data_IF_257673213010
#
_entry.id   IF_257673213010
#
_cell.length_a   1.000
_cell.length_b   1.000
_cell.length_c   1.000
_cell.angle_alpha   90.00
_cell.angle_beta   90.00
_cell.angle_gamma   90.00
#
_symmetry.space_group_name_H-M   'P 1'
#
loop_
_entity.id
_entity.type
_entity.pdbx_description
1 polymer ?
#
# COMPACT_ATOMS: atom_id res chain seq x y z
N UNK A 1 -22.02 -25.94 -94.86
CA UNK A 1 -22.68 -26.10 -93.88
C UNK A 1 -22.26 -25.38 -92.85
N UNK A 2 -22.42 -24.28 -92.52
CA UNK A 2 -23.86 -23.88 -91.91
C UNK A 2 -22.84 -23.34 -90.04
N UNK A 3 -23.39 -22.32 -89.69
CA UNK A 3 -23.11 -21.11 -88.23
C UNK A 3 -24.45 -21.56 -87.57
N UNK A 4 -23.93 -21.32 -86.34
CA UNK A 4 -24.32 -20.16 -85.72
C UNK A 4 -23.56 -19.76 -84.51
N UNK A 5 -23.36 -18.83 -84.16
CA UNK A 5 -24.23 -17.35 -83.63
C UNK A 5 -24.63 -17.32 -82.50
N UNK A 6 -24.30 -16.30 -81.49
CA UNK A 6 -25.31 -16.01 -79.79
C UNK A 6 -24.18 -15.07 -79.51
N UNK A 7 -24.75 -13.84 -80.24
CA UNK A 7 -25.55 -12.84 -79.45
C UNK A 7 -25.16 -11.96 -77.61
N UNK A 8 -24.28 -11.17 -77.99
CA UNK A 8 -24.11 -10.08 -76.64
C UNK A 8 -25.58 -9.35 -76.60
N UNK A 9 -25.89 -8.98 -75.41
CA UNK A 9 -27.42 -8.18 -74.77
C UNK A 9 -26.70 -7.26 -74.03
N UNK A 10 -27.13 -5.85 -75.08
CA UNK A 10 -26.79 -4.64 -74.57
C UNK A 10 -27.64 -3.99 -73.48
N UNK A 11 -27.03 -3.35 -72.63
CA UNK A 11 -27.57 -2.61 -71.28
C UNK A 11 -26.47 -1.60 -71.17
N UNK A 12 -26.76 -0.73 -71.48
CA UNK A 12 -27.18 0.61 -71.61
C UNK A 12 -26.61 1.47 -70.56
N UNK A 13 -26.04 2.62 -70.69
CA UNK A 13 -25.52 3.91 -70.20
C UNK A 13 -26.37 4.39 -69.80
N UNK A 14 -26.81 4.28 -68.43
CA UNK A 14 -27.14 5.28 -66.73
C UNK A 14 -26.35 6.81 -67.26
N UNK A 15 -26.41 7.72 -67.25
CA UNK A 15 -26.06 8.88 -67.16
C UNK A 15 -26.62 8.85 -66.32
N UNK A 16 -25.20 9.23 -65.25
CA UNK A 16 -25.12 9.76 -63.81
C UNK A 16 -25.17 11.28 -63.58
N UNK A 17 -26.38 11.38 -63.40
CA UNK A 17 -26.46 13.11 -63.41
C UNK A 17 -25.65 13.88 -62.15
N UNK A 18 -25.45 15.68 -62.51
CA UNK A 18 -24.94 16.13 -61.68
C UNK A 18 -24.82 16.05 -60.10
N UNK A 19 -25.69 15.66 -59.77
CA UNK A 19 -25.68 14.97 -58.50
C UNK A 19 -24.82 14.17 -57.75
N UNK A 20 -24.88 13.05 -58.34
CA UNK A 20 -23.64 11.95 -58.14
C UNK A 20 -22.49 12.29 -58.04
N UNK A 21 -22.31 13.46 -58.74
CA UNK A 21 -20.80 13.78 -59.13
C UNK A 21 -20.33 14.74 -57.46
N UNK A 22 -21.27 15.41 -57.55
CA UNK A 22 -21.90 16.30 -55.71
C UNK A 22 -21.22 15.05 -54.86
N UNK A 23 -21.93 14.55 -54.87
CA UNK A 23 -22.11 13.27 -54.03
C UNK A 23 -20.81 12.50 -53.36
N UNK A 24 -19.78 12.29 -54.86
CA UNK A 24 -18.88 11.54 -54.89
C UNK A 24 -17.56 12.54 -54.14
N UNK A 25 -17.78 13.84 -54.63
CA UNK A 25 -16.82 14.64 -54.05
C UNK A 25 -17.06 15.06 -52.62
N UNK A 26 -18.21 15.15 -52.31
CA UNK A 26 -18.36 15.16 -50.37
C UNK A 26 -17.56 13.75 -49.81
N UNK A 27 -18.02 12.61 -50.27
CA UNK A 27 -17.31 11.65 -49.37
C UNK A 27 -15.41 11.76 -49.76
N UNK A 28 -15.29 12.34 -50.64
CA UNK A 28 -13.85 12.33 -51.08
C UNK A 28 -13.38 13.94 -50.08
N UNK A 29 -14.09 14.23 -49.94
CA UNK A 29 -13.51 15.36 -49.27
C UNK A 29 -13.50 14.79 -47.23
N UNK A 30 -15.23 14.29 -47.16
CA UNK A 30 -15.21 13.66 -45.65
C UNK A 30 -13.80 12.86 -45.06
N UNK A 31 -13.56 12.43 -46.58
CA UNK A 31 -12.52 10.80 -46.23
C UNK A 31 -11.20 11.09 -46.21
N UNK A 32 -11.06 12.49 -46.94
CA UNK A 32 -9.53 13.38 -47.04
C UNK A 32 -9.54 14.61 -45.75
N UNK A 33 -10.89 14.63 -44.82
CA UNK A 33 -10.71 15.10 -43.79
C UNK A 33 -10.48 14.00 -42.40
N UNK A 34 -11.22 13.15 -42.78
CA UNK A 34 -10.75 11.89 -41.77
C UNK A 34 -9.16 11.28 -41.80
N UNK A 35 -8.61 11.38 -42.80
CA UNK A 35 -7.31 10.84 -43.08
C UNK A 35 -6.21 11.97 -42.73
N UNK A 36 -7.06 13.23 -42.89
CA UNK A 36 -5.99 14.65 -42.07
C UNK A 36 -6.31 14.60 -40.92
N UNK A 37 -7.46 14.32 -40.22
CA UNK A 37 -7.69 14.16 -38.81
C UNK A 37 -7.20 12.56 -37.93
N UNK A 38 -6.46 12.13 -38.92
CA UNK A 38 -5.80 10.80 -38.31
C UNK A 38 -4.26 11.15 -38.36
N UNK A 39 -3.90 11.75 -39.26
CA UNK A 39 -2.61 12.69 -39.34
C UNK A 39 -2.44 13.67 -38.28
N UNK A 40 -3.34 14.16 -37.87
CA UNK A 40 -2.97 15.64 -37.11
C UNK A 40 -3.54 15.36 -35.66
N UNK A 41 -3.92 13.72 -35.75
CA UNK A 41 -3.89 13.52 -34.16
C UNK A 41 -2.67 12.64 -33.64
N UNK A 42 -1.58 12.39 -34.10
CA UNK A 42 -0.36 12.24 -33.70
C UNK A 42 0.79 13.04 -33.47
N UNK A 43 0.58 14.12 -33.50
CA UNK A 43 1.19 15.34 -33.07
C UNK A 43 0.21 16.35 -31.96
N UNK A 44 -0.05 15.64 -30.78
CA UNK A 44 -0.56 16.51 -29.96
C UNK A 44 0.26 15.96 -28.89
N UNK A 45 1.30 16.77 -28.36
CA UNK A 45 1.27 17.43 -26.83
C UNK A 45 2.29 16.20 -26.03
N UNK A 46 3.05 15.66 -26.16
CA UNK A 46 3.83 15.28 -25.05
C UNK A 46 3.29 16.23 -23.71
N UNK A 47 2.45 15.99 -22.64
CA UNK A 47 2.62 16.57 -21.39
C UNK A 47 4.12 16.91 -21.42
N UNK A 48 4.22 18.42 -21.03
CA UNK A 48 5.65 18.26 -20.30
C UNK A 48 5.87 17.63 -18.95
N UNK A 49 6.37 16.20 -18.65
CA UNK A 49 6.97 16.18 -17.67
C UNK A 49 6.45 17.32 -16.62
N UNK A 50 6.28 17.05 -15.51
CA UNK A 50 5.98 17.82 -14.65
C UNK A 50 7.37 18.10 -13.64
N UNK A 51 8.03 19.12 -14.19
CA UNK A 51 9.11 19.20 -13.62
C UNK A 51 9.43 18.58 -12.30
N UNK A 52 9.89 17.51 -11.61
CA UNK A 52 10.28 17.23 -10.35
C UNK A 52 10.95 18.23 -9.71
N UNK A 53 10.08 18.90 -8.67
CA UNK A 53 10.68 19.44 -8.07
C UNK A 53 11.89 19.10 -6.92
N UNK A 54 12.15 17.66 -7.00
CA UNK A 54 13.42 16.99 -6.99
C UNK A 54 14.11 16.60 -8.04
N UNK A 55 14.33 17.49 -9.71
CA UNK A 55 15.34 17.11 -10.34
C UNK A 55 16.80 17.64 -9.89
N UNK A 56 17.83 16.69 -9.89
CA UNK A 56 19.30 17.11 -9.54
C UNK A 56 19.19 18.42 -10.23
N UNK A 57 19.74 19.75 -9.39
CA UNK A 57 21.18 20.32 -10.33
C UNK A 57 21.96 19.50 -10.26
N UNK A 58 22.71 19.32 -11.43
CA UNK A 58 23.97 18.41 -11.60
C UNK A 58 25.24 19.50 -10.17
N UNK A 59 24.75 20.17 -9.66
CA UNK A 59 26.08 20.74 -9.51
C UNK A 59 26.17 20.25 -7.53
N UNK A 60 25.12 19.83 -7.26
CA UNK A 60 25.64 19.41 -5.82
C UNK A 60 25.81 18.05 -5.75
N UNK A 61 25.68 16.89 -6.95
CA UNK A 61 26.34 15.34 -6.53
C UNK A 61 27.35 15.39 -6.74
N UNK A 62 28.22 15.79 -5.60
CA UNK A 62 29.15 15.21 -5.10
C UNK A 62 29.09 13.80 -4.67
N UNK A 63 28.98 12.94 -4.86
CA UNK A 63 29.19 11.68 -5.51
C UNK A 63 30.71 11.53 -5.70
N UNK A 64 31.74 10.68 -4.66
CA UNK A 64 32.83 10.18 -4.81
C UNK A 64 32.34 9.09 -6.21
N UNK A 65 33.17 8.79 -6.99
CA UNK A 65 32.98 7.73 -7.96
C UNK A 65 33.05 6.02 -7.07
N UNK A 66 32.08 5.93 -6.56
CA UNK A 66 31.44 4.73 -5.79
C UNK A 66 31.29 3.87 -7.53
N UNK A 67 32.07 3.17 -7.97
CA UNK A 67 31.32 2.21 -9.50
C UNK A 67 29.81 1.99 -9.40
N UNK A 68 29.55 2.05 -10.45
CA UNK A 68 28.17 2.61 -11.24
C UNK A 68 26.91 1.71 -10.44
N UNK A 69 26.33 1.90 -9.76
CA UNK A 69 25.66 1.90 -8.95
C UNK A 69 24.35 2.37 -9.88
N UNK A 70 23.17 1.23 -10.29
CA UNK A 70 22.05 1.42 -11.18
C UNK A 70 21.35 1.43 -10.26
N UNK A 71 20.16 2.47 -10.41
CA UNK A 71 18.86 2.07 -9.60
C UNK A 71 18.24 0.92 -9.32
N UNK A 72 17.65 0.30 -8.08
CA UNK A 72 16.86 -0.71 -8.24
C UNK A 72 15.36 -0.33 -8.82
N UNK A 73 15.23 -0.55 -9.39
CA UNK A 73 13.54 -1.06 -10.08
C UNK A 73 12.36 -2.15 -9.58
N UNK A 74 13.01 -2.85 -9.59
CA UNK A 74 12.25 -3.93 -8.81
C UNK A 74 12.35 -4.64 -7.37
N UNK A 75 11.28 -3.59 -6.23
CA UNK A 75 11.60 -4.22 -5.47
C UNK A 75 10.06 -4.66 -4.47
N UNK A 76 10.53 -5.81 -3.92
CA UNK A 76 9.77 -5.73 -2.61
C UNK A 76 9.58 -5.36 -1.63
N UNK A 77 8.30 -4.85 -0.81
CA UNK A 77 8.64 -3.87 0.66
C UNK A 77 7.57 -4.93 1.22
N UNK A 78 8.12 -5.46 2.11
CA UNK A 78 6.99 -6.32 3.19
C UNK A 78 6.76 -5.29 4.05
N UNK A 79 5.28 -4.73 3.90
CA UNK A 79 4.67 -3.65 4.43
C UNK A 79 4.54 -4.35 5.79
N UNK A 80 4.97 -4.46 6.90
CA UNK A 80 4.51 -4.88 7.84
C UNK A 80 3.56 -3.68 8.89
N UNK A 81 2.80 -4.18 9.92
CA UNK A 81 1.73 -3.74 10.59
C UNK A 81 1.97 -2.73 11.56
N UNK A 82 1.63 -1.20 11.52
CA UNK A 82 2.38 -0.42 13.12
C UNK A 82 3.78 -0.13 12.97
N UNK A 83 4.91 -0.06 11.87
CA UNK A 83 6.00 -0.04 11.75
C UNK A 83 6.42 1.33 11.11
N UNK A 84 5.52 2.19 10.96
CA UNK A 84 5.34 3.15 10.23
C UNK A 84 5.95 3.03 9.08
N UNK A 85 5.06 1.95 8.37
CA UNK A 85 5.24 1.49 7.17
C UNK A 85 4.72 1.90 5.95
N UNK A 86 3.64 2.73 6.28
CA UNK A 86 2.83 3.73 5.35
C UNK A 86 3.37 4.60 4.84
N UNK A 87 4.41 5.27 5.76
CA UNK A 87 5.74 6.25 5.03
C UNK A 87 6.67 5.60 3.79
N UNK A 88 6.71 4.35 4.21
CA UNK A 88 7.77 4.23 3.56
C UNK A 88 7.03 3.43 1.81
N UNK A 89 5.68 2.98 2.13
CA UNK A 89 4.91 3.13 0.95
C UNK A 89 4.51 4.01 0.03
N UNK A 90 4.18 5.01 0.64
CA UNK A 90 4.34 6.77 -0.18
C UNK A 90 5.07 6.72 -0.31
N UNK A 91 6.83 6.32 0.29
CA UNK A 91 8.34 6.89 -0.85
C UNK A 91 8.19 5.60 -1.97
N UNK A 92 7.73 4.90 -1.87
CA UNK A 92 8.32 3.52 -2.81
C UNK A 92 6.79 4.24 -4.08
N UNK A 93 5.33 4.22 -3.55
CA UNK A 93 4.59 5.26 -4.75
C UNK A 93 4.80 6.28 -5.51
N UNK A 94 5.61 7.29 -4.65
CA UNK A 94 6.06 8.39 -5.55
C UNK A 94 7.01 8.24 -6.67
N UNK A 95 8.55 7.29 -5.94
CA UNK A 95 9.41 7.13 -7.31
C UNK A 95 8.92 5.95 -8.25
N UNK A 96 7.88 5.09 -7.95
CA UNK A 96 7.75 4.29 -8.98
C UNK A 96 6.70 5.50 -9.87
N UNK A 97 5.85 6.21 -9.34
CA UNK A 97 5.15 7.06 -10.00
C UNK A 97 5.71 7.82 -10.47
N UNK A 98 6.85 8.52 -10.53
CA UNK A 98 7.70 9.52 -11.47
C UNK A 98 8.87 8.58 -12.23
N UNK A 99 8.96 7.09 -11.77
CA UNK A 99 9.83 6.82 -12.77
C UNK A 99 8.92 5.66 -13.86
N UNK A 100 7.66 6.08 -14.10
CA UNK A 100 6.87 5.17 -14.91
C UNK A 100 6.40 3.81 -14.31
N UNK A 101 7.29 3.15 -13.50
CA UNK A 101 6.99 2.02 -12.87
C UNK A 101 5.24 1.36 -12.83
N UNK A 102 5.42 -0.09 -13.10
CA UNK A 102 4.24 -1.00 -13.05
C UNK A 102 4.01 -1.20 -11.28
N UNK A 103 3.14 -0.85 -10.92
CA UNK A 103 2.96 -1.87 -9.56
C UNK A 103 2.08 -3.08 -9.54
N UNK A 104 2.75 -4.08 -8.89
CA UNK A 104 1.88 -4.89 -8.36
C UNK A 104 0.80 -4.10 -7.44
N UNK A 105 -0.55 -4.23 -7.58
CA UNK A 105 -1.65 -3.80 -6.61
C UNK A 105 -2.68 -4.52 -6.54
N UNK A 106 -3.09 -4.81 -5.15
CA UNK A 106 -4.31 -5.31 -5.18
C UNK A 106 -5.60 -5.15 -5.27
N UNK A 107 -6.39 -6.09 -6.04
CA UNK A 107 -7.72 -5.94 -6.53
C UNK A 107 -8.78 -4.86 -5.30
N UNK A 108 -8.52 -5.67 -4.13
CA UNK A 108 -9.27 -4.07 -2.92
C UNK A 108 -7.77 -3.63 -2.35
N UNK A 109 -7.62 -3.45 -1.10
CA UNK A 109 -6.52 -2.32 -0.32
C UNK A 109 -5.79 -3.05 0.10
N UNK A 110 -5.84 -4.72 -0.01
CA UNK A 110 -4.63 -5.60 0.67
C UNK A 110 -4.61 -6.84 -0.29
N UNK A 111 -3.84 -7.66 -0.01
CA UNK A 111 -3.60 -8.85 -0.88
C UNK A 111 -3.86 -10.20 0.03
N UNK A 112 -5.55 -9.90 0.12
CA UNK A 112 -6.34 -10.59 0.75
C UNK A 112 -5.72 -11.08 2.11
N UNK A 113 -5.23 -10.43 2.95
CA UNK A 113 -5.07 -10.65 4.01
C UNK A 113 -6.28 -10.82 5.08
N UNK A 114 -6.28 -11.59 5.69
CA UNK A 114 -5.01 -12.47 6.68
C UNK A 114 -4.71 -13.49 6.36
N UNK A 115 -5.08 -14.23 5.08
CA UNK A 115 -4.90 -15.46 4.66
C UNK A 115 -3.18 -15.39 3.97
N UNK A 116 -2.28 -16.63 3.72
CA UNK A 116 -1.17 -15.81 3.09
C UNK A 116 -1.46 -15.36 1.87
N UNK A 117 -0.16 -14.85 1.57
CA UNK A 117 -0.39 -14.39 -0.25
C UNK A 117 -0.58 -15.54 -0.96
N UNK A 118 -1.54 -15.15 -2.29
CA UNK A 118 -1.58 -15.88 -3.20
C UNK A 118 -1.32 -14.92 -4.43
N UNK A 119 -0.65 -15.27 -5.44
CA UNK A 119 -0.38 -14.42 -7.08
C UNK A 119 -1.85 -13.78 -7.28
N UNK A 120 -2.56 -14.45 -7.69
CA UNK A 120 -4.19 -14.31 -8.08
C UNK A 120 -4.90 -13.23 -7.14
N UNK A 121 -4.23 -12.14 -5.97
CA UNK A 121 -4.48 -11.42 -5.40
C UNK A 121 -4.06 -9.93 -6.20
N UNK A 122 -3.51 -10.07 -7.27
CA UNK A 122 -2.44 -9.15 -7.66
C UNK A 122 -3.68 -8.72 -9.20
N UNK A 123 -4.11 -7.36 -9.30
CA UNK A 123 -4.79 -6.88 -10.27
C UNK A 123 -4.42 -7.06 -11.26
N UNK A 124 -4.76 -7.65 -12.69
CA UNK A 124 -3.91 -7.78 -13.54
C UNK A 124 -2.90 -8.90 -13.51
N UNK A 125 -3.14 -9.71 -12.97
CA UNK A 125 -2.41 -11.08 -13.21
C UNK A 125 -2.71 -12.28 -13.81
N UNK A 126 -2.27 -12.28 -14.70
CA UNK A 126 -2.69 -13.52 -15.84
C UNK A 126 -1.78 -14.42 -15.83
N UNK A 127 -1.10 -14.83 -14.90
CA UNK A 127 -0.15 -16.28 -14.65
C UNK A 127 1.76 -15.25 -14.59
N UNK A 128 2.34 -16.55 -14.28
CA UNK A 128 3.94 -16.29 -13.87
C UNK A 128 4.30 -15.45 -15.14
N UNK A 129 4.92 -14.74 -14.97
CA UNK A 129 6.02 -14.04 -16.24
C UNK A 129 5.38 -13.42 -17.58
N UNK A 130 3.71 -13.37 -17.28
CA UNK A 130 3.09 -13.08 -18.53
C UNK A 130 2.89 -10.86 -18.16
N UNK A 131 2.83 -10.74 -16.77
CA UNK A 131 2.98 -8.87 -16.97
C UNK A 131 4.11 -8.80 -15.67
N UNK A 132 5.09 -8.23 -16.01
CA UNK A 132 6.35 -7.74 -15.05
C UNK A 132 5.48 -6.37 -14.09
N UNK A 133 6.02 -7.05 -13.18
CA UNK A 133 5.61 -5.88 -12.06
C UNK A 133 6.58 -5.58 -11.69
N UNK A 134 7.09 -3.62 -11.60
CA UNK A 134 8.09 -3.25 -10.65
C UNK A 134 7.71 -3.45 -9.27
N UNK A 135 6.97 -2.78 -9.04
CA UNK A 135 6.74 -2.65 -7.29
C UNK A 135 5.67 -3.49 -6.52
N UNK A 136 6.12 -3.93 -5.62
CA UNK A 136 4.86 -4.28 -4.81
C UNK A 136 5.25 -4.46 -3.11
N UNK A 137 4.28 -3.39 -2.46
CA UNK A 137 4.60 -3.03 -1.51
C UNK A 137 2.94 -3.05 -0.40
N UNK A 138 2.21 -3.44 -1.05
CA UNK A 138 1.16 -3.09 -0.26
C UNK A 138 0.80 -4.51 0.87
N UNK A 139 -0.22 -4.23 1.93
CA UNK A 139 -0.02 -5.41 3.16
C UNK A 139 -0.87 -6.63 2.65
N UNK A 140 0.14 -7.85 2.82
CA UNK A 140 0.19 -8.85 2.92
C UNK A 140 0.25 -10.22 3.83
N UNK A 141 0.13 -11.31 3.94
CA UNK A 141 0.75 -12.26 5.01
C UNK A 141 1.82 -12.70 3.77
N UNK A 142 2.87 -12.56 4.15
CA UNK A 142 4.15 -12.99 3.19
C UNK A 142 4.06 -14.24 3.09
N UNK A 143 4.13 -15.01 1.81
CA UNK A 143 4.41 -15.96 1.08
C UNK A 143 5.20 -16.11 -0.29
N UNK A 144 6.92 -16.07 0.11
CA UNK A 144 7.74 -16.38 -0.62
C UNK A 144 7.65 -16.97 -2.52
N UNK A 145 7.09 -18.08 -2.20
CA UNK A 145 6.67 -18.75 -3.31
C UNK A 145 5.64 -18.45 -3.87
N UNK A 146 4.71 -17.54 -3.67
CA UNK A 146 3.61 -16.93 -4.55
C UNK A 146 3.78 -15.65 -5.13
N UNK A 147 5.03 -14.30 -4.43
CA UNK A 147 5.49 -13.55 -4.74
C UNK A 147 6.35 -13.64 -5.52
N UNK A 148 7.11 -15.06 -5.71
CA UNK A 148 8.58 -15.12 -6.92
C UNK A 148 7.12 -15.31 -8.13
N UNK A 149 6.16 -15.25 -8.27
CA UNK A 149 5.23 -15.86 -9.58
C UNK A 149 5.05 -14.21 -10.22
N UNK A 150 5.17 -13.47 -9.33
CA UNK A 150 4.45 -11.58 -9.41
C UNK A 150 5.68 -11.27 -9.63
N UNK A 151 7.15 -10.99 -9.08
CA UNK A 151 7.94 -10.36 -9.11
C UNK A 151 9.23 -10.54 -9.79
N UNK A 152 10.05 -9.95 -10.49
CA UNK A 152 10.99 -10.35 -11.53
C UNK A 152 12.07 -11.20 -10.58
N UNK A 153 13.20 -11.81 -10.64
CA UNK A 153 14.14 -12.86 -10.07
C UNK A 153 15.29 -12.17 -9.26
N UNK A 154 15.36 -10.64 -10.44
CA UNK A 154 16.40 -8.95 -9.32
C UNK A 154 16.09 -8.37 -8.32
N UNK A 155 14.42 -8.73 -8.12
CA UNK A 155 14.15 -7.65 -7.14
C UNK A 155 14.56 -7.66 -5.62
N UNK A 156 14.68 -6.87 -4.91
CA UNK A 156 15.44 -6.16 -4.18
C UNK A 156 13.98 -6.28 -2.92
N UNK A 157 14.15 -7.16 -1.97
CA UNK A 157 13.60 -7.57 -0.88
C UNK A 157 13.95 -6.94 0.11
N UNK A 158 13.00 -5.93 0.85
CA UNK A 158 13.31 -5.44 2.06
C UNK A 158 12.16 -5.32 2.86
N UNK A 159 12.21 -5.07 4.48
CA UNK A 159 10.53 -4.99 5.44
C UNK A 159 11.40 -3.69 6.73
N UNK A 160 10.08 -3.71 6.97
CA UNK A 160 10.79 -2.70 8.64
C UNK A 160 10.07 -3.24 9.82
N UNK A 161 11.27 -3.23 10.81
CA UNK A 161 10.43 -4.06 11.88
C UNK A 161 10.14 -2.76 12.82
N UNK A 162 9.77 -2.78 14.17
CA UNK A 162 9.38 -2.06 15.22
C UNK A 162 9.47 -3.22 16.75
N UNK A 163 9.79 -2.03 17.86
CA UNK A 163 9.94 -2.93 19.04
C UNK A 163 9.07 -3.42 19.45
N UNK A 164 8.61 -5.03 19.78
CA UNK A 164 7.54 -5.21 19.74
C UNK A 164 6.60 -4.78 20.92
N UNK A 165 7.06 -4.17 21.94
CA UNK A 165 6.21 -3.20 22.84
C UNK A 165 5.94 -2.02 22.67
N UNK A 166 6.62 -0.69 21.56
CA UNK A 166 6.06 -0.22 20.74
C UNK A 166 4.93 -0.81 19.81
N UNK A 167 5.25 -1.75 19.48
CA UNK A 167 4.60 -2.57 18.45
C UNK A 167 3.27 -2.35 18.79
N UNK A 168 2.94 -3.44 20.20
CA UNK A 168 2.09 -3.94 20.81
C UNK A 168 1.02 -2.48 21.85
N UNK A 169 1.41 -1.67 21.60
CA UNK A 169 1.40 0.07 22.20
C UNK A 169 0.61 0.41 20.88
N UNK A 170 1.10 0.44 19.63
CA UNK A 170 0.41 0.97 18.82
C UNK A 170 -0.78 0.07 17.90
N UNK A 171 -0.42 -1.02 18.20
CA UNK A 171 -1.48 -2.65 17.54
C UNK A 171 -3.06 -2.09 18.54
N UNK A 172 -2.56 -2.40 19.67
CA UNK A 172 -3.91 -1.91 20.73
C UNK A 172 -4.58 -0.65 20.52
N UNK A 173 -3.67 0.71 20.37
CA UNK A 173 -4.86 1.86 20.15
C UNK A 173 -5.22 1.75 18.59
N UNK A 174 -5.10 1.37 18.02
CA UNK A 174 -5.01 1.23 16.33
C UNK A 174 -6.55 0.29 16.48
N UNK A 175 -6.31 -1.18 16.83
CA UNK A 175 -7.10 -2.22 16.42
C UNK A 175 -8.26 -2.75 18.00
N UNK A 176 -8.51 -1.75 19.07
CA UNK A 176 -8.58 -1.94 19.82
C UNK A 176 -10.39 -2.07 19.92
N UNK A 177 -11.61 -1.42 18.88
CA UNK A 177 -12.47 -2.15 18.60
C UNK A 177 -12.18 -3.07 17.13
N UNK A 178 -11.28 -3.47 16.32
CA UNK A 178 -11.31 -4.48 15.86
C UNK A 178 -11.24 -6.15 15.74
N UNK A 179 -9.88 -6.15 16.97
CA UNK A 179 -9.73 -7.61 17.26
C UNK A 179 -9.99 -7.70 18.76
N UNK A 180 -10.99 -8.76 18.61
CA UNK A 180 -11.98 -9.00 20.42
C UNK A 180 -11.13 -9.42 21.06
N UNK A 181 -9.72 -9.74 21.46
CA UNK A 181 -8.68 -9.47 22.57
C UNK A 181 -8.71 -8.49 23.07
N UNK A 182 -8.28 -7.46 22.41
CA UNK A 182 -8.09 -5.85 22.75
C UNK A 182 -9.29 -4.68 22.66
N UNK A 183 -10.64 -5.46 22.42
CA UNK A 183 -12.01 -5.21 23.02
C UNK A 183 -12.33 -5.23 24.12
N UNK A 184 -12.05 -6.49 24.16
CA UNK A 184 -12.20 -7.18 26.14
C UNK A 184 -11.44 -6.26 27.15
N UNK A 185 -10.67 -5.92 26.84
CA UNK A 185 -9.59 -5.75 27.85
C UNK A 185 -9.69 -4.24 28.36
N UNK A 186 -9.75 -3.56 29.41
CA UNK A 186 -10.11 -2.69 29.71
C UNK A 186 -9.15 -1.69 29.57
N UNK A 187 -7.53 -1.66 29.10
CA UNK A 187 -6.13 -1.14 28.81
C UNK A 187 -5.61 -2.09 28.56
N UNK A 188 -4.42 -1.65 27.58
CA UNK A 188 -3.33 -2.41 27.56
C UNK A 188 -2.53 -2.63 28.59
N UNK A 189 -2.31 -2.27 29.73
CA UNK A 189 -1.64 -2.54 31.00
C UNK A 189 -2.56 -4.04 31.30
N UNK A 190 -3.90 -3.90 31.45
CA UNK A 190 -4.76 -5.37 31.82
C UNK A 190 -4.71 -5.87 30.89
N UNK A 191 -4.40 -5.94 29.41
CA UNK A 191 -4.20 -6.99 28.29
C UNK A 191 -2.82 -7.76 29.06
N UNK A 192 -1.69 -6.70 29.06
CA UNK A 192 -0.47 -7.41 29.43
C UNK A 192 -0.40 -8.26 30.33
N UNK A 193 -1.18 -7.99 31.60
CA UNK A 193 -0.77 -8.56 33.02
C UNK A 193 -1.89 -9.78 32.58
N UNK A 194 -2.68 -10.31 32.02
CA UNK A 194 -3.01 -11.36 31.88
C UNK A 194 -4.24 -11.72 30.28
N UNK A 195 -2.81 -11.74 29.34
CA UNK A 195 -3.00 -12.34 27.69
C UNK A 195 -4.42 -13.10 27.25
N UNK A 196 -3.75 -14.52 28.07
CA UNK A 196 -4.55 -15.39 27.95
C UNK A 196 -6.01 -15.19 28.10
N UNK A 197 -6.06 -14.64 29.21
CA UNK A 197 -7.66 -14.24 29.65
C UNK A 197 -8.65 -13.79 28.34
N UNK A 198 -8.24 -13.10 27.15
CA UNK A 198 -8.36 -12.01 26.35
C UNK A 198 -8.25 -12.53 24.78
N UNK A 199 -7.15 -13.57 24.91
CA UNK A 199 -6.67 -13.79 23.33
C UNK A 199 -6.66 -15.27 23.40
N UNK A 200 -7.91 -15.12 22.09
CA UNK A 200 -8.00 -16.70 21.36
C UNK A 200 -7.54 -16.75 19.87
N UNK A 201 -6.98 -17.63 19.54
CA UNK A 201 -6.46 -18.23 18.32
C UNK A 201 -7.51 -17.82 17.38
N UNK A 202 -8.32 -18.66 17.04
CA UNK A 202 -9.28 -18.56 16.04
C UNK A 202 -10.28 -17.48 16.17
N UNK A 203 -10.24 -16.79 16.98
CA UNK A 203 -11.17 -15.65 16.76
C UNK A 203 -10.50 -14.34 15.55
N UNK A 204 -11.54 -14.02 14.52
CA UNK A 204 -11.01 -13.00 13.17
C UNK A 204 -10.36 -11.74 13.95
N UNK A 205 -9.43 -11.91 13.13
CA UNK A 205 -8.54 -9.93 13.74
C UNK A 205 -7.78 -9.98 14.86
N UNK A 206 -7.99 -11.68 15.88
CA UNK A 206 -6.92 -11.65 17.42
C UNK A 206 -5.32 -11.84 16.89
N UNK A 207 -5.56 -12.04 15.25
CA UNK A 207 -3.45 -11.97 15.25
C UNK A 207 -2.98 -10.79 15.41
N UNK A 208 -3.73 -9.42 15.39
CA UNK A 208 -3.24 -7.99 15.48
C UNK A 208 -2.90 -7.76 17.40
N UNK A 209 -2.96 -9.02 18.18
CA UNK A 209 -2.84 -9.19 19.53
C UNK A 209 -1.39 -10.05 19.66
N UNK A 210 -0.88 -10.26 19.06
CA UNK A 210 0.31 -11.54 19.32
C UNK A 210 1.50 -12.16 18.21
N UNK A 211 2.27 -11.65 17.95
CA UNK A 211 3.36 -11.81 17.42
C UNK A 211 3.03 -11.00 15.99
N UNK A 212 2.71 -10.27 15.70
CA UNK A 212 2.00 -9.18 14.74
C UNK A 212 3.23 -9.25 13.53
N UNK A 213 4.23 -8.74 13.58
CA UNK A 213 5.32 -9.81 12.75
C UNK A 213 5.52 -10.59 12.31
N UNK A 214 6.10 -11.41 13.32
CA UNK A 214 5.76 -13.03 12.55
C UNK A 214 4.94 -13.28 12.13
N UNK A 215 3.56 -12.61 12.13
CA UNK A 215 2.36 -13.06 11.29
C UNK A 215 2.84 -12.56 9.89
N UNK A 216 3.37 -11.43 9.70
CA UNK A 216 3.30 -10.52 8.61
C UNK A 216 3.95 -11.08 7.44
N UNK A 217 5.43 -11.40 8.23
CA UNK A 217 6.61 -12.39 7.62
C UNK A 217 5.60 -13.87 7.12
N UNK A 218 4.63 -14.08 7.64
CA UNK A 218 3.85 -15.74 7.14
C UNK A 218 4.37 -16.68 8.18
N UNK A 219 4.48 -16.59 9.14
CA UNK A 219 4.69 -17.18 10.15
C UNK A 219 4.11 -17.92 11.01
N UNK A 220 3.71 -18.70 11.71
CA UNK A 220 2.97 -19.13 12.82
C UNK A 220 3.01 -18.32 13.92
N UNK A 221 2.09 -17.17 14.13
CA UNK A 221 2.32 -16.34 15.04
C UNK A 221 1.61 -17.00 16.41
N UNK A 222 1.13 -17.96 16.55
CA UNK A 222 0.31 -18.58 18.20
C UNK A 222 1.75 -19.80 18.52
N UNK A 223 2.44 -20.17 17.43
CA UNK A 223 3.85 -21.55 17.90
C UNK A 223 4.09 -20.70 19.51
N UNK A 224 4.27 -21.51 20.13
CA UNK A 224 5.21 -21.59 21.57
C UNK A 224 6.27 -21.34 21.33
N UNK A 225 7.30 -20.68 21.86
CA UNK A 225 8.41 -20.14 22.11
C UNK A 225 9.34 -21.12 21.76
N UNK A 226 10.01 -21.38 20.80
CA UNK A 226 11.28 -22.43 21.73
C UNK A 226 12.66 -21.67 20.76
N UNK A 227 13.60 -21.62 20.88
CA UNK A 227 14.87 -21.14 20.50
C UNK A 227 15.03 -21.81 19.24
N UNK A 228 15.01 -23.60 19.16
CA UNK A 228 15.05 -23.57 17.67
C UNK A 228 13.93 -23.13 16.46
N UNK A 229 13.01 -23.08 16.80
CA UNK A 229 11.61 -22.28 16.23
C UNK A 229 12.29 -20.93 15.56
N UNK A 230 12.66 -20.05 16.77
CA UNK A 230 12.73 -18.37 16.70
C UNK A 230 14.21 -18.29 15.86
N UNK A 231 15.06 -19.38 16.17
CA UNK A 231 16.16 -19.32 14.86
C UNK A 231 15.96 -19.31 13.52
N UNK A 232 14.92 -20.75 13.50
CA UNK A 232 14.52 -20.78 12.14
C UNK A 232 13.84 -20.21 11.13
N UNK A 233 12.87 -19.17 11.64
CA UNK A 233 12.03 -17.87 11.63
C UNK A 233 12.61 -17.09 11.10
N UNK A 234 13.46 -16.44 11.86
CA UNK A 234 14.68 -15.37 11.95
C UNK A 234 16.05 -15.80 10.74
N UNK A 235 16.19 -16.95 10.52
CA UNK A 235 17.25 -17.61 9.26
C UNK A 235 16.16 -17.36 7.88
N UNK A 236 14.90 -17.93 7.90
CA UNK A 236 13.93 -17.19 6.93
C UNK A 236 13.67 -16.10 6.53
N UNK A 237 13.59 -15.04 7.49
CA UNK A 237 13.52 -13.70 7.26
C UNK A 237 14.83 -13.53 6.41
N UNK A 238 15.96 -13.48 7.23
CA UNK A 238 16.94 -13.43 6.42
C UNK A 238 17.93 -13.81 5.37
N UNK A 239 16.83 -14.65 4.93
CA UNK A 239 17.18 -15.24 3.64
C UNK A 239 16.06 -14.45 2.65
N UNK A 240 15.25 -14.09 3.09
CA UNK A 240 14.32 -13.42 1.92
C UNK A 240 14.15 -12.02 1.82
N UNK A 241 14.98 -11.35 2.60
CA UNK A 241 15.09 -10.12 2.78
C UNK A 241 16.81 -9.50 2.97
N UNK A 242 16.95 -8.59 2.21
CA UNK A 242 18.17 -8.34 1.83
C UNK A 242 18.44 -7.25 2.50
N UNK A 243 17.43 -6.45 3.59
CA UNK A 243 17.26 -5.22 4.14
C UNK A 243 16.16 -5.47 5.13
N UNK A 244 16.81 -5.38 6.67
CA UNK A 244 15.49 -5.44 7.41
C UNK A 244 15.51 -3.92 7.89
N UNK A 245 14.93 -2.75 8.00
CA UNK A 245 14.81 -1.45 8.34
C UNK A 245 14.21 -1.52 9.97
N UNK A 246 14.55 -0.03 11.21
CA UNK A 246 14.25 -0.07 12.25
C UNK A 246 13.39 1.11 12.23
N UNK A 247 12.22 1.34 12.70
CA UNK A 247 10.86 2.26 12.89
C UNK A 247 11.53 3.04 13.94
N UNK A 248 12.89 2.81 15.04
CA UNK A 248 13.30 3.68 16.11
C UNK A 248 14.29 4.37 15.76
N UNK A 249 15.12 3.66 14.39
CA UNK A 249 16.02 4.60 13.97
C UNK A 249 15.85 4.98 12.16
N UNK A 250 14.49 5.23 12.37
CA UNK A 250 13.93 5.75 10.97
C UNK A 250 14.94 6.48 9.63
N UNK A 251 15.39 7.47 10.39
CA UNK A 251 15.99 8.34 9.79
C UNK A 251 17.49 7.54 9.05
N UNK A 252 18.11 6.64 9.80
CA UNK A 252 19.60 5.53 9.66
C UNK A 252 18.90 4.59 8.72
N UNK A 253 17.98 3.95 8.89
CA UNK A 253 17.15 3.06 7.74
C UNK A 253 17.00 3.39 6.80
N UNK A 254 16.12 4.94 6.21
CA UNK A 254 16.11 5.48 5.05
C UNK A 254 17.72 5.97 4.27
N UNK A 255 18.21 6.24 5.19
CA UNK A 255 19.90 6.30 4.37
C UNK A 255 20.50 4.56 4.27
N UNK A 256 20.21 3.89 5.19
CA UNK A 256 20.92 2.52 4.48
C UNK A 256 20.13 1.99 3.12
N UNK A 257 18.44 2.39 3.44
CA UNK A 257 18.20 1.96 2.06
C UNK A 257 18.11 2.76 0.67
N UNK A 258 18.28 4.43 1.00
CA UNK A 258 18.44 4.95 -0.14
C UNK A 258 19.84 4.42 -1.00
N UNK A 259 21.15 4.06 -0.15
CA UNK A 259 22.10 3.33 -0.87
C UNK A 259 22.21 1.78 -1.20
N UNK A 260 21.08 1.04 -0.37
CA UNK A 260 21.30 -0.31 -1.17
C UNK A 260 20.16 -0.30 -2.08
N UNK A 261 19.40 0.69 -2.49
CA UNK A 261 18.52 0.68 -3.67
C UNK A 261 19.13 1.63 -5.26
N UNK A 262 20.33 2.51 -4.52
CA UNK A 262 20.95 3.25 -5.82
C UNK A 262 19.82 4.40 -5.71
N UNK A 263 18.84 4.95 -5.06
CA UNK A 263 18.35 6.01 -5.22
C UNK A 263 18.61 7.35 -5.16
N UNK A 264 18.10 8.37 -5.35
CA UNK A 264 18.30 9.72 -5.27
C UNK A 264 17.87 10.22 -3.64
N UNK A 265 18.65 11.34 -2.91
CA UNK A 265 17.93 12.06 -2.07
C UNK A 265 16.48 12.22 -2.06
N UNK A 266 15.93 12.63 -2.87
CA UNK A 266 15.01 13.48 -2.79
C UNK A 266 13.83 12.16 -2.62
N UNK A 267 14.02 11.09 -3.39
CA UNK A 267 13.05 9.91 -3.72
C UNK A 267 13.14 9.28 -2.32
N UNK A 268 14.13 9.69 -1.10
CA UNK A 268 13.79 9.00 0.00
C UNK A 268 13.09 9.94 1.20
N UNK A 269 13.01 11.10 1.14
CA UNK A 269 12.76 12.13 2.41
C UNK A 269 10.92 11.84 1.76
N UNK A 270 10.84 11.85 3.13
CA UNK A 270 8.93 11.41 3.18
C UNK A 270 8.89 12.51 4.65
N UNK A 271 7.58 12.52 4.66
CA UNK A 271 6.53 13.25 5.66
C UNK A 271 6.18 11.79 6.74
N UNK A 272 6.14 12.37 7.73
CA UNK A 272 5.46 10.94 8.76
C UNK A 272 4.12 10.76 8.44
N UNK A 273 3.63 9.88 7.81
CA UNK A 273 2.30 9.12 7.43
C UNK A 273 1.59 8.23 8.44
N UNK A 274 0.37 8.69 8.42
CA UNK A 274 -0.25 7.73 9.56
C UNK A 274 0.01 8.04 11.33
N UNK A 275 0.86 9.20 11.36
CA UNK A 275 1.37 9.57 12.52
C UNK A 275 0.15 9.68 13.53
N UNK A 276 0.07 9.15 15.01
CA UNK A 276 -0.47 9.43 15.60
C UNK A 276 -0.65 10.76 16.64
N UNK A 277 -1.43 11.34 17.12
CA UNK A 277 -1.36 12.61 18.20
C UNK A 277 -1.15 11.87 19.24
N UNK A 278 0.56 12.82 19.39
CA UNK A 278 1.63 12.67 20.54
C UNK A 278 0.66 13.37 21.40
N UNK A 279 0.07 13.06 22.96
CA UNK A 279 -0.28 14.04 23.84
C UNK A 279 0.95 14.80 23.90
N UNK A 280 1.10 16.19 24.14
CA UNK A 280 2.05 17.07 24.24
C UNK A 280 2.70 17.08 25.21
N UNK A 281 4.14 16.91 25.16
CA UNK A 281 4.80 17.12 27.00
C UNK A 281 4.65 18.33 27.26
N UNK A 282 4.23 18.15 28.45
CA UNK A 282 3.86 19.55 29.30
C UNK A 282 4.91 20.22 29.40
N UNK A 283 5.62 21.32 28.77
CA UNK A 283 6.56 21.81 29.44
C UNK A 283 7.10 21.96 30.51
N UNK A 284 7.87 21.75 31.50
CA UNK A 284 8.71 21.75 32.38
C UNK A 284 8.15 22.48 33.28
N UNK A 285 8.23 21.80 34.51
CA UNK A 285 9.05 21.63 35.54
C UNK A 285 8.41 20.64 36.88
N UNK A 286 9.46 19.87 37.21
CA UNK A 286 9.34 18.92 38.59
C UNK A 286 7.96 17.98 38.18
N UNK A 287 8.86 16.22 38.08
CA UNK A 287 8.14 14.82 38.38
C UNK A 287 6.70 14.73 37.37
N UNK A 288 7.11 14.34 36.10
CA UNK A 288 5.27 13.84 35.67
C UNK A 288 5.88 13.08 33.93
N UNK A 289 5.69 12.10 34.06
CA UNK A 289 5.77 10.97 32.95
C UNK A 289 4.65 11.37 31.95
N UNK A 290 4.95 11.50 30.64
CA UNK A 290 4.16 12.37 29.57
C UNK A 290 2.63 11.41 29.85
N UNK A 291 1.17 11.99 29.76
CA UNK A 291 0.03 11.88 29.67
C UNK A 291 -0.31 11.05 28.37
N UNK A 292 0.53 10.08 28.46
CA UNK A 292 -0.50 8.42 27.73
C UNK A 292 -1.67 8.67 27.96
N UNK A 293 -2.82 8.45 26.76
CA UNK A 293 -4.27 8.02 27.60
C UNK A 293 -4.03 7.12 28.94
N UNK A 294 -4.28 6.74 29.83
CA UNK A 294 -4.27 5.94 30.89
C UNK A 294 -4.74 4.27 30.69
N UNK A 295 -5.71 4.49 28.97
CA UNK A 295 -5.69 3.04 28.87
C UNK A 295 -4.43 2.55 28.17
N UNK A 296 -3.31 2.86 27.96
CA UNK A 296 -2.13 2.80 27.10
C UNK A 296 -0.91 2.86 28.01
N UNK A 297 -1.19 3.24 29.48
CA UNK A 297 0.08 3.62 30.32
C UNK A 297 0.46 1.97 30.69
N UNK A 298 1.52 1.55 30.93
CA UNK A 298 2.24 0.66 31.27
C UNK A 298 3.24 0.88 31.94
N UNK A 299 3.73 0.22 32.94
CA UNK A 299 4.69 -0.30 33.97
C UNK A 299 5.66 -1.01 33.47
N UNK A 300 7.46 -1.17 33.86
CA UNK A 300 8.08 -1.80 33.69
C UNK A 300 7.83 -3.23 33.58
N UNK A 301 6.97 -4.17 34.47
CA UNK A 301 6.72 -4.65 34.67
C UNK A 301 6.04 -5.66 33.39
N UNK A 302 4.73 -4.91 33.30
CA UNK A 302 4.30 -4.98 31.61
C UNK A 302 4.49 -5.01 31.09
N UNK A 303 5.55 -3.94 30.43
CA UNK A 303 6.13 -4.04 29.50
C UNK A 303 7.42 -5.67 29.06
N UNK A 304 7.73 -6.11 30.44
CA UNK A 304 8.08 -7.13 30.15
C UNK A 304 7.11 -8.45 29.91
N UNK A 305 5.93 -8.47 30.44
CA UNK A 305 4.80 -9.16 30.31
C UNK A 305 4.23 -9.23 28.26
N UNK A 306 4.43 -8.36 28.22
CA UNK A 306 4.48 -8.41 26.81
C UNK A 306 5.38 -8.52 25.89
N UNK A 307 7.04 -8.13 26.27
CA UNK A 307 7.91 -8.64 24.90
C UNK A 307 7.85 -10.51 25.85
N UNK A 308 7.46 -10.86 26.60
CA UNK A 308 6.96 -12.68 27.07
C UNK A 308 6.05 -12.97 25.53
N UNK A 309 4.84 -12.19 25.71
CA UNK A 309 3.15 -12.86 24.60
C UNK A 309 3.79 -12.29 23.67
N UNK A 310 5.04 -11.82 23.35
CA UNK A 310 5.16 -11.71 21.84
C UNK A 310 6.70 -11.94 21.73
N UNK A 311 7.20 -13.44 22.44
CA UNK A 311 8.52 -13.69 22.21
C UNK A 311 8.99 -13.86 21.05
N UNK A 312 8.40 -14.36 19.98
CA UNK A 312 8.50 -14.77 18.22
C UNK A 312 9.06 -13.44 18.01
N UNK A 313 8.38 -12.28 18.11
CA UNK A 313 8.48 -10.71 17.65
C UNK A 313 10.12 -9.88 18.40
N UNK A 314 9.94 -10.58 19.84
CA UNK A 314 11.08 -10.06 20.16
C UNK A 314 12.38 -11.08 20.17
N UNK A 315 12.32 -11.98 19.84
CA UNK A 315 13.47 -12.77 19.42
C UNK A 315 14.01 -11.88 17.55
N UNK A 316 13.13 -11.89 16.85
CA UNK A 316 13.19 -11.88 15.56
C UNK A 316 13.68 -9.77 16.06
N UNK A 317 13.09 -8.67 16.72
CA UNK A 317 14.19 -7.60 16.70
C UNK A 317 15.19 -7.72 17.40
N UNK A 318 15.16 -8.27 18.28
CA UNK A 318 16.49 -8.46 18.74
C UNK A 318 18.05 -9.02 17.85
N UNK A 319 17.59 -9.75 17.18
CA UNK A 319 18.71 -10.27 16.45
C UNK A 319 18.86 -9.13 15.33
N UNK A 320 17.56 -8.38 14.66
CA UNK A 320 17.83 -7.56 13.41
C UNK A 320 18.19 -6.26 14.00
N UNK A 321 18.06 -5.98 14.95
CA UNK A 321 18.86 -4.95 15.69
C UNK A 321 19.98 -4.62 15.83
N UNK A 322 20.65 -5.63 16.32
CA UNK A 322 22.06 -6.46 15.94
C UNK A 322 22.47 -5.98 14.90
N UNK A 323 22.30 -6.53 13.76
CA UNK A 323 22.34 -6.86 12.50
C UNK A 323 22.50 -5.18 11.85
N UNK A 324 21.50 -4.73 11.92
CA UNK A 324 20.94 -3.29 11.85
C UNK A 324 22.02 -2.51 12.39
N UNK A 325 23.20 -2.21 13.63
CA UNK A 325 23.88 -1.46 13.75
C UNK A 325 25.15 -2.10 13.08
N UNK A 326 25.34 -3.12 12.80
CA UNK A 326 26.65 -4.49 12.39
C UNK A 326 26.10 -3.23 10.62
N UNK A 327 25.34 -3.09 9.94
CA UNK A 327 25.18 -2.64 8.86
C UNK A 327 25.40 -1.38 8.79
N UNK A 328 25.35 -0.38 9.95
CA UNK A 328 25.83 1.21 10.44
C UNK A 328 27.19 1.07 10.78
N UNK A 329 27.94 0.22 11.39
CA UNK A 329 29.57 0.23 11.24
C UNK A 329 29.70 -0.04 9.72
N UNK A 330 29.28 -1.17 9.42
CA UNK A 330 29.95 -1.23 7.72
C UNK A 330 30.13 0.20 6.59
N UNK A 331 28.37 0.61 7.20
CA UNK A 331 28.69 1.93 6.34
C UNK A 331 29.25 3.31 6.47
N UNK A 332 30.08 3.20 8.34
CA UNK A 332 30.60 3.96 8.39
C UNK A 332 29.68 5.07 9.29
N UNK A 333 29.99 5.20 10.90
CA UNK A 333 29.24 6.33 11.43
C UNK A 333 29.07 7.42 11.42
N UNK A 334 30.39 8.25 10.54
CA UNK A 334 31.12 9.69 10.52
C UNK A 334 29.56 9.70 8.89
N UNK A 335 30.23 8.54 8.19
CA UNK A 335 29.36 8.57 6.94
C UNK A 335 27.82 9.07 7.23
N UNK A 336 26.82 7.96 8.23
CA UNK A 336 25.68 8.08 8.40
C UNK A 336 25.49 9.14 9.35
N UNK A 337 26.28 10.05 9.47
CA UNK A 337 25.49 10.88 10.74
C UNK A 337 25.45 12.15 9.68
N UNK A 338 26.33 12.05 8.74
CA UNK A 338 26.35 13.63 7.59
C UNK A 338 25.00 12.78 6.80
N UNK A 339 25.32 11.40 5.85
CA UNK A 339 23.83 11.57 5.68
C UNK A 339 22.66 11.48 6.35
N UNK A 340 22.18 11.33 6.95
CA UNK A 340 21.09 11.53 8.17
C UNK A 340 20.94 13.42 8.41
N UNK A 341 22.11 13.58 8.23
CA UNK A 341 21.79 15.46 8.47
C UNK A 341 21.35 15.90 7.50
N UNK A 342 21.66 15.32 6.01
CA UNK A 342 21.62 15.65 4.70
C UNK A 342 19.93 15.18 4.92
N UNK A 343 19.93 14.15 4.62
CA UNK A 343 18.24 13.62 4.74
C UNK A 343 16.82 15.04 5.85
N UNK A 344 17.58 14.94 6.94
CA UNK A 344 16.41 15.85 7.58
C UNK A 344 16.81 17.30 7.23
N UNK A 345 17.62 17.71 6.91
CA UNK A 345 17.63 19.31 6.70
C UNK A 345 16.46 19.39 5.20
N UNK A 346 16.89 17.84 4.38
CA UNK A 346 16.34 18.45 3.08
C UNK A 346 14.65 18.21 3.87
N UNK A 347 14.54 17.11 4.13
CA UNK A 347 12.97 16.71 4.68
C UNK A 347 12.36 18.32 5.07
N UNK A 348 13.09 19.07 6.10
CA UNK A 348 12.75 20.36 6.54
C UNK A 348 12.64 21.20 6.06
N UNK A 349 13.43 21.26 4.65
CA UNK A 349 13.21 22.73 3.29
C UNK A 349 11.90 22.23 2.70
N UNK A 350 11.73 20.94 2.61
CA UNK A 350 10.59 20.28 1.82
C UNK A 350 9.42 20.84 3.07
N UNK A 351 9.06 20.27 3.98
CA UNK A 351 8.43 20.48 5.14
C UNK A 351 7.74 22.68 5.08
N UNK A 352 9.00 23.14 4.72
CA UNK A 352 8.69 24.52 4.58
C UNK A 352 8.23 25.41 3.15
N UNK A 353 8.42 24.50 2.48
CA UNK A 353 7.94 24.72 1.14
C UNK A 353 6.71 23.93 0.73
N UNK A 354 6.68 22.12 1.61
CA UNK A 354 4.93 21.94 1.09
C UNK A 354 3.85 22.83 2.09
N UNK A 355 4.49 22.60 3.11
CA UNK A 355 3.00 22.24 4.77
C UNK A 355 2.95 23.49 5.32
N UNK A 356 1.55 23.39 6.26
CA UNK A 356 1.49 24.67 7.02
C UNK A 356 1.83 24.67 8.46
N UNK A 357 1.00 24.93 9.22
CA UNK A 357 1.09 25.03 10.97
C UNK A 357 2.98 24.21 11.11
N UNK A 358 4.13 25.10 9.95
CA UNK A 358 5.68 25.12 10.30
C UNK A 358 5.76 23.98 10.08
N UNK A 359 5.01 22.94 9.11
CA UNK A 359 4.81 21.19 8.93
C UNK A 359 4.84 20.33 9.71
N UNK A 360 3.98 21.24 10.79
CA UNK A 360 3.48 19.86 12.07
C UNK A 360 2.06 19.37 11.54
N UNK A 361 1.82 18.40 11.83
CA UNK A 361 1.08 17.09 11.52
C UNK A 361 -0.43 17.96 12.40
N UNK A 362 -1.48 17.82 11.67
CA UNK A 362 -2.89 18.53 12.04
C UNK A 362 -4.01 17.32 12.34
N UNK A 363 -5.00 17.52 12.92
CA UNK A 363 -5.80 16.54 13.44
C UNK A 363 -6.99 16.35 11.58
N UNK A 364 -7.06 15.20 11.45
CA UNK A 364 -8.44 14.87 10.16
C UNK A 364 -9.25 15.82 9.92
N UNK A 365 -9.67 16.36 11.04
CA UNK A 365 -10.93 17.49 10.98
C UNK A 365 -10.26 18.66 10.63
N UNK A 366 -8.94 19.43 10.72
CA UNK A 366 -8.56 20.26 10.43
C UNK A 366 -8.40 20.61 9.02
N UNK A 367 -7.96 19.52 8.35
CA UNK A 367 -7.86 19.30 6.80
C UNK A 367 -8.83 19.49 6.14
N UNK A 368 -8.68 20.30 5.09
CA UNK A 368 -9.87 21.00 4.20
C UNK A 368 -9.80 20.30 2.91
N UNK A 369 -8.71 19.88 2.56
CA UNK A 369 -8.85 18.77 1.34
C UNK A 369 -9.25 17.09 1.61
N UNK A 370 -10.54 16.76 1.69
CA UNK A 370 -11.18 15.63 1.57
C UNK A 370 -10.26 13.84 0.93
N UNK A 371 -9.51 14.76 0.26
CA UNK A 371 -8.51 14.06 -0.93
C UNK A 371 -7.20 13.12 -0.17
N UNK A 372 -6.99 14.15 0.85
CA UNK A 372 -6.04 13.70 1.91
C UNK A 372 -5.94 13.68 3.48
N UNK A 373 -7.30 13.59 3.63
CA UNK A 373 -7.87 13.07 4.90
C UNK A 373 -7.33 11.63 4.94
N UNK A 374 -6.94 11.45 6.22
CA UNK A 374 -6.34 10.11 6.86
C UNK A 374 -7.26 9.55 7.50
N UNK A 375 -6.90 8.30 7.09
CA UNK A 375 -8.45 7.19 7.51
C UNK A 375 -8.33 7.05 9.11
N UNK A 376 -9.16 7.35 9.96
CA UNK A 376 -9.49 6.94 11.59
C UNK A 376 -9.90 5.56 11.93
N UNK A 377 -9.23 5.35 12.79
CA UNK A 377 -9.31 4.24 13.16
C UNK A 377 -9.13 4.01 14.91
N UNK A 378 -9.79 2.98 15.89
CA UNK A 378 -9.10 2.59 17.12
C UNK A 378 -9.51 3.75 18.08
N UNK A 379 -8.32 4.15 19.11
CA UNK A 379 -8.79 5.03 20.51
C UNK A 379 -7.73 6.20 19.82
N UNK A 380 -7.25 6.27 18.86
CA UNK A 380 -6.32 7.73 18.77
C UNK A 380 -6.50 8.01 16.92
N UNK A 381 -6.19 9.86 17.32
CA UNK A 381 -6.63 10.66 15.86
C UNK A 381 -5.17 10.31 15.07
N UNK A 382 -5.48 9.98 14.04
CA UNK A 382 -4.65 9.64 13.21
C UNK A 382 -4.68 11.21 12.78
N UNK A 383 -3.36 12.10 12.19
CA UNK A 383 -2.65 12.66 11.58
C UNK A 383 -2.39 13.36 10.43
N UNK A 384 -2.71 14.20 9.90
CA UNK A 384 -2.26 14.29 8.20
C UNK A 384 -1.71 15.87 8.62
N UNK A 385 -1.85 16.36 7.05
CA UNK A 385 -0.83 17.26 6.81
C UNK A 385 -1.72 18.22 5.57
N UNK A 386 -1.39 19.99 5.91
CA UNK A 386 -1.98 20.75 5.17
C UNK A 386 -1.27 21.32 4.48
N UNK A 387 -1.30 21.17 2.71
CA UNK A 387 -0.58 22.02 2.11
C UNK A 387 -0.88 22.98 1.87
N UNK A 388 0.55 24.38 1.78
CA UNK A 388 0.73 25.77 1.97
C UNK A 388 -0.40 26.50 0.85
N UNK A 389 -0.45 27.53 0.98
CA UNK A 389 -1.42 28.34 -0.14
C UNK A 389 -0.44 29.34 -1.29
N UNK A 390 -0.98 29.01 -2.28
CA UNK A 390 -0.48 29.79 -3.15
C UNK A 390 0.26 29.14 -3.79
N UNK A 391 0.70 27.41 -3.56
CA UNK A 391 1.63 26.82 -4.81
C UNK A 391 1.65 26.58 -5.99
N UNK A 392 2.22 27.10 -7.05
CA UNK A 392 1.92 26.89 -8.70
C UNK A 392 1.56 25.37 -8.64
N UNK A 393 1.09 25.11 -9.85
CA UNK A 393 0.68 23.60 -9.99
C UNK A 393 1.31 22.29 -9.98
N UNK A 394 2.84 22.49 -10.39
CA UNK A 394 3.69 21.80 -10.51
C UNK A 394 4.21 21.44 -8.75
N UNK A 395 4.71 22.52 -8.21
CA UNK A 395 4.89 22.42 -6.59
C UNK A 395 3.71 22.19 -5.91
N UNK A 396 2.41 22.04 -6.03
CA UNK A 396 1.52 21.50 -5.05
C UNK A 396 1.28 20.14 -5.33
N UNK A 397 1.30 19.75 -6.73
CA UNK A 397 1.24 18.36 -6.88
C UNK A 397 2.70 17.75 -6.38
N UNK A 398 3.53 17.96 -6.28
CA UNK A 398 4.73 16.91 -5.85
C UNK A 398 4.59 16.95 -4.32
N UNK A 399 4.07 18.41 -3.45
CA UNK A 399 3.43 18.30 -2.46
C UNK A 399 2.28 17.60 -1.75
N UNK A 400 2.01 17.78 -2.58
CA UNK A 400 0.24 16.21 -2.67
C UNK A 400 0.81 14.93 -2.76
N UNK A 401 1.61 14.71 -3.37
CA UNK A 401 2.43 13.32 -3.60
C UNK A 401 3.11 12.90 -2.29
N UNK A 402 3.77 13.92 -1.82
CA UNK A 402 4.46 13.33 -0.21
C UNK A 402 3.40 13.19 1.10
N UNK A 403 2.32 14.07 0.89
CA UNK A 403 1.02 13.68 1.80
C UNK A 403 0.47 12.92 1.77
N UNK A 404 0.18 12.37 0.67
CA UNK A 404 -1.18 11.63 0.17
C UNK A 404 -1.24 10.05 0.94
N UNK A 405 -2.24 10.07 1.61
CA UNK A 405 -2.54 8.63 2.28
C UNK A 405 -2.60 7.42 1.63
N UNK A 406 -2.48 6.25 2.11
CA UNK A 406 -1.96 5.03 1.18
C UNK A 406 -3.35 4.53 0.69
N UNK A 407 -4.70 5.00 1.23
CA UNK A 407 -5.54 4.28 0.37
C UNK A 407 -6.03 5.28 -0.90
N UNK A 408 -5.67 6.50 -0.95
CA UNK A 408 -6.06 7.31 -2.10
C UNK A 408 -4.77 7.44 -2.95
N UNK A 409 -3.95 7.25 -2.69
CA UNK A 409 -2.81 7.26 -3.10
C UNK A 409 -2.51 5.80 -4.39
N UNK A 410 -3.18 4.48 -3.77
CA UNK A 410 -3.42 3.01 -4.67
C UNK A 410 -4.64 3.61 -5.09
N UNK A 411 -5.76 4.02 -4.86
CA UNK A 411 -6.59 4.61 -5.78
C UNK A 411 -6.37 5.49 -7.02
N UNK A 412 -5.12 6.05 -6.65
CA UNK A 412 -5.16 7.25 -8.21
C UNK A 412 -3.89 5.89 -8.88
N UNK A 413 -3.23 5.39 -8.60
CA UNK A 413 -2.40 4.34 -9.04
C UNK A 413 -2.74 3.31 -9.92
N UNK A 414 -4.18 2.32 -9.58
CA UNK A 414 -5.16 1.95 -9.94
C UNK A 414 -5.68 2.41 -11.10
N UNK A 415 -6.27 3.89 -11.27
CA UNK A 415 -6.83 4.46 -12.17
C UNK A 415 -5.86 4.45 -13.24
N UNK A 416 -4.66 5.07 -13.17
CA UNK A 416 -3.89 5.02 -13.58
C UNK A 416 -3.36 3.93 -14.71
N UNK A 417 -2.74 3.03 -13.56
CA UNK A 417 -2.21 1.78 -14.51
C UNK A 417 -3.15 1.00 -15.56
N UNK A 418 -4.69 0.81 -14.18
CA UNK A 418 -5.97 -0.12 -15.03
C UNK A 418 -7.15 0.61 -15.39
N UNK A 419 -6.75 1.66 -16.51
CA UNK A 419 -8.31 2.47 -16.70
C UNK A 419 -9.34 1.38 -17.01
N UNK A 420 -10.54 1.56 -16.63
CA UNK A 420 -11.74 0.87 -16.93
C UNK A 420 -11.82 1.19 -18.47
N UNK A 421 -11.80 0.04 -19.30
CA UNK A 421 -12.74 -0.01 -20.33
C UNK A 421 -13.88 0.38 -19.77
N UNK A 422 -14.74 1.36 -20.35
CA UNK A 422 -16.24 2.27 -19.47
C UNK A 422 -17.12 0.84 -20.04
N UNK A 423 -17.57 0.11 -18.68
CA UNK A 423 -18.36 -0.58 -18.91
C UNK A 423 -20.28 0.29 -18.61
N UNK A 424 -20.78 -0.21 -19.64
CA UNK A 424 -22.25 0.95 -19.91
C UNK A 424 -22.86 1.16 -18.43
N UNK A 425 -23.63 2.15 -18.12
CA UNK A 425 -24.37 2.28 -17.06
C UNK A 425 -25.36 1.32 -17.22
N UNK A 426 -25.22 0.68 -16.05
CA UNK A 426 -26.40 -0.73 -15.89
C UNK A 426 -27.41 0.08 -15.58
N UNK A 427 -28.59 -0.28 -16.45
CA UNK A 427 -30.22 0.47 -15.79
C UNK A 427 -30.71 0.33 -14.81
N UNK A 428 -31.26 1.50 -14.13
CA UNK A 428 -31.89 1.07 -12.59
C UNK A 428 -33.01 0.04 -12.98
N UNK A 429 -33.37 -0.69 -12.52
CA UNK A 429 -34.47 -1.77 -12.37
C UNK A 429 -35.51 -0.92 -11.47
N UNK A 430 -36.67 -1.06 -11.97
CA UNK A 430 -37.97 -0.48 -11.59
C UNK A 430 -37.88 -1.12 -9.78
N UNK A 431 -38.49 0.33 -8.86
CA UNK A 431 -38.96 -0.52 -7.54
C UNK A 431 -40.26 -0.95 -7.85
N UNK A 432 -40.61 -2.03 -7.82
CA UNK A 432 -41.85 -2.40 -7.37
C UNK A 432 -42.16 -2.68 -6.08
N UNK A 433 -43.40 -1.77 -5.77
CA UNK A 433 -43.90 -1.14 -4.73
C UNK A 433 -45.01 -2.75 -4.63
N UNK A 434 -45.15 -3.68 -3.05
CA UNK A 434 -46.25 -4.17 -2.75
C UNK A 434 -46.22 -3.99 -1.50
N UNK A 435 -47.31 -3.70 -1.33
CA UNK A 435 -48.52 -3.68 -0.06
C UNK A 435 -48.44 -4.73 1.01
N UNK A 436 -48.31 -4.87 2.36
CA UNK A 436 -48.71 -5.64 3.46
C UNK A 436 -50.07 -6.37 3.46
N UNK A 437 -50.06 -7.02 4.64
CA UNK A 437 -49.55 -6.90 6.10
C UNK A 437 -49.51 -8.15 7.24
N UNK A 438 -48.73 -7.46 8.18
CA UNK A 438 -48.77 -8.14 9.47
C UNK A 438 -48.32 -9.66 9.73
N UNK A 439 -47.69 -10.32 9.97
CA UNK A 439 -47.98 -11.49 11.56
C UNK A 439 -46.85 -11.12 12.00
N UNK A 440 -47.16 -11.38 13.24
CA UNK A 440 -45.82 -11.46 14.67
C UNK A 440 -44.60 -12.17 14.41
N UNK A 441 -44.10 -12.09 14.61
CA UNK A 441 -42.70 -13.42 15.68
C UNK A 441 -41.51 -12.33 15.83
N UNK A 442 -40.81 -12.76 16.79
CA UNK A 442 -39.61 -12.01 17.29
C UNK A 442 -38.66 -12.58 16.01
N UNK A 443 -37.37 -11.89 16.29
CA UNK A 443 -36.10 -12.43 15.65
C UNK A 443 -34.97 -11.09 16.19
N UNK A 444 -33.64 -11.33 16.74
CA UNK A 444 -32.64 -11.20 16.92
C UNK A 444 -32.32 -9.99 15.63
N UNK A 445 -31.82 -8.60 15.75
CA UNK A 445 -31.04 -8.27 14.54
C UNK A 445 -30.00 -8.71 14.75
N UNK A 446 -29.09 -9.60 13.45
CA UNK A 446 -27.99 -9.90 12.67
C UNK A 446 -28.05 -8.77 12.08
N UNK A 447 -26.67 -8.13 13.34
CA UNK A 447 -25.72 -7.01 12.82
C UNK A 447 -24.84 -7.43 11.63
N UNK A 448 -24.80 -7.01 10.47
CA UNK A 448 -24.23 -7.50 9.34
C UNK A 448 -22.91 -6.64 9.84
N UNK A 449 -21.73 -7.32 10.44
CA UNK A 449 -20.50 -6.82 10.57
C UNK A 449 -19.74 -6.74 8.89
N UNK A 450 -19.85 -5.67 8.12
CA UNK A 450 -19.27 -5.30 6.93
C UNK A 450 -17.56 -5.14 7.35
N UNK A 451 -16.63 -5.96 6.57
CA UNK A 451 -15.55 -5.62 6.33
C UNK A 451 -14.93 -4.39 5.97
N UNK A 452 -13.50 -4.21 6.11
CA UNK A 452 -13.11 -3.41 6.11
C UNK A 452 -12.41 -2.88 4.73
N UNK A 453 -12.33 -3.76 3.89
CA UNK A 453 -11.87 -4.27 2.36
C UNK A 453 -13.35 -4.14 1.65
N UNK A 454 -14.36 -3.80 2.06
CA UNK A 454 -15.99 -4.28 1.28
C UNK A 454 -15.88 -5.50 0.16
N UNK A 455 -14.98 -6.38 0.76
CA UNK A 455 -14.57 -7.64 -0.10
C UNK A 455 -16.00 -8.35 0.28
N UNK A 456 -17.08 -8.51 -0.57
CA UNK A 456 -18.30 -9.68 -0.10
C UNK A 456 -17.37 -11.22 -0.50
N UNK A 457 -16.88 -12.02 0.60
CA UNK A 457 -16.77 -13.52 0.30
C UNK A 457 -18.02 -14.09 0.30
N UNK A 458 -18.51 -14.81 -1.00
CA UNK A 458 -19.35 -15.18 -1.46
C UNK A 458 -18.48 -16.73 -1.62
N UNK A 459 -19.11 -17.32 -0.29
CA UNK A 459 -19.34 -18.65 0.39
C UNK A 459 -20.10 -19.67 -0.68
N UNK A 460 -18.92 -19.97 -1.86
CA UNK A 460 -18.99 -21.55 -2.26
C UNK A 460 -20.05 -22.42 -1.05
N UNK A 461 -21.05 -22.73 -1.49
CA UNK A 461 -21.67 -23.66 -0.66
C UNK A 461 -21.41 -25.17 -1.51
N UNK A 462 -20.24 -25.67 -1.66
CA UNK A 462 -20.61 -27.10 -2.39
C UNK A 462 -19.37 -28.17 -1.60
N UNK A 463 -19.25 -28.30 -0.33
CA UNK A 463 -18.48 -29.85 -0.08
C UNK A 463 -19.43 -30.31 0.36
N UNK A 464 -20.31 -31.29 -0.04
CA UNK A 464 -21.30 -32.18 0.52
C UNK A 464 -20.63 -33.12 1.79
N UNK A 465 -21.35 -33.12 2.82
CA UNK A 465 -20.98 -34.12 3.47
C UNK A 465 -20.91 -35.75 2.89
N UNK A 466 -19.74 -36.15 3.45
CA UNK A 466 -20.16 -37.75 2.88
C UNK A 466 -19.76 -38.44 4.17
N UNK A 467 -21.25 -39.17 4.52
CA UNK A 467 -21.50 -39.58 6.04
C UNK A 467 -20.97 -41.13 5.78
N UNK A 468 -20.50 -41.81 6.28
CA UNK A 468 -20.18 -43.21 6.64
C UNK A 468 -21.45 -44.09 6.13
N UNK A 469 -21.44 -45.54 5.24
CA UNK A 469 -21.81 -46.04 5.31
C UNK A 469 -21.80 -46.65 4.12
N UNK A 470 -21.21 -47.79 3.80
CA UNK A 470 -20.84 -48.60 2.10
C UNK A 470 -21.79 -49.39 2.07
N UNK A 471 -22.06 -49.58 0.80
CA UNK A 471 -22.80 -50.27 -0.33
C UNK A 471 -22.57 -49.91 -1.68
N UNK A 472 -22.08 -50.99 -2.44
CA UNK A 472 -21.81 -50.64 -3.81
C UNK A 472 -23.41 -50.80 -4.56
N UNK A 473 -23.56 -49.60 -5.28
CA UNK A 473 -24.02 -50.71 -7.03
C UNK A 473 -24.03 -49.33 -7.91
#
# INVERSE_FOLDING_TARGET
LIFPRLRMRWLGCYRLGPMWKALLVFVVIAFAGQLLGVLFNKSWVQPERPRSLFSLSPENSQLPPQGSCRPHTHVMFLKTHKTASSTVLNMLYRFGEEQGLYFALPVGYQFGYPLPFIAQRVKGYRGPHVVEFDIMANHMRFYKPEVEKVMPADTFYFSILRDPVALAESSYAYYKNVAPAFRRAKGLGDFADNPHKYYEPRLRNNHYARNLLWFDFGLDHNANFSLALAKRGEATVRRNFKLILLSEFFDQSMVLLRHALCWPLDAVVSFSLNARQQMPKARSVWVGKPAVPAALALTEEQRQKLRQWNALDWHLYQAFNRTFWAEVERFGRARMEKEVILLRSRREILARVCLRDGGQPVEASRIRDKAIRPFQSGLVKILGYELQPGLDNGTREACLRMIRPEIQYKDLLDLRQFPHAQRPPVPAAPLRRESSPSRTGEHLGEMVERDWDRTILRRNQSLQQVDIKGKLR
#
